data_IF_493796411116
#
_entry.id   IF_493796411116
#
_cell.length_a   1.000
_cell.length_b   1.000
_cell.length_c   1.000
_cell.angle_alpha   90.00
_cell.angle_beta   90.00
_cell.angle_gamma   90.00
#
_symmetry.space_group_name_H-M   'P 1'
#
loop_
_entity.id
_entity.type
_entity.pdbx_description
1 polymer ?
#
# COMPACT_ATOMS: atom_id res chain seq x y z
N UNK A 1 30.11 82.21 -18.49
CA UNK A 1 29.54 80.81 -19.14
C UNK A 1 28.99 80.11 -19.01
N UNK A 2 27.59 79.83 -20.06
CA UNK A 2 26.57 79.10 -19.81
C UNK A 2 26.93 77.70 -20.13
N UNK A 3 26.44 76.96 -19.06
CA UNK A 3 26.05 75.63 -19.64
C UNK A 3 24.62 75.21 -18.33
N UNK A 4 23.51 74.73 -18.62
CA UNK A 4 22.79 74.28 -19.32
C UNK A 4 22.81 72.99 -19.08
N UNK A 5 22.01 72.14 -18.43
CA UNK A 5 21.25 70.95 -18.81
C UNK A 5 20.35 69.91 -18.33
N UNK A 6 19.44 69.98 -18.53
CA UNK A 6 17.97 69.36 -18.61
C UNK A 6 17.67 68.81 -17.29
N UNK A 7 16.80 68.55 -16.77
CA UNK A 7 15.26 68.10 -15.89
C UNK A 7 15.05 66.50 -16.57
N UNK A 8 15.43 65.36 -16.35
CA UNK A 8 14.86 64.40 -16.11
C UNK A 8 14.20 63.74 -15.33
N UNK A 9 12.89 64.22 -15.71
CA UNK A 9 11.67 63.23 -14.74
C UNK A 9 11.15 61.97 -15.24
N UNK A 10 11.68 61.24 -14.11
CA UNK A 10 11.60 59.52 -14.10
C UNK A 10 10.20 59.48 -13.79
N UNK A 11 9.11 59.41 -14.75
CA UNK A 11 7.80 58.46 -14.35
C UNK A 11 7.92 57.60 -14.02
N UNK A 12 8.02 56.79 -12.53
CA UNK A 12 8.54 55.48 -12.87
C UNK A 12 6.57 54.27 -13.04
N UNK A 13 6.75 53.56 -13.86
CA UNK A 13 5.43 53.15 -14.60
C UNK A 13 5.14 52.09 -13.39
N UNK A 14 4.62 52.24 -12.24
CA UNK A 14 4.58 50.69 -11.61
C UNK A 14 3.73 49.75 -12.29
N UNK A 15 4.35 48.57 -12.52
CA UNK A 15 3.66 47.22 -13.44
C UNK A 15 3.36 46.53 -11.88
N UNK A 16 2.26 46.92 -11.78
CA UNK A 16 1.14 45.97 -10.90
C UNK A 16 1.19 44.77 -11.17
N UNK A 17 2.26 43.82 -10.99
CA UNK A 17 1.84 42.31 -11.46
C UNK A 17 1.28 41.87 -10.61
N UNK A 18 -0.05 41.55 -11.15
CA UNK A 18 -1.35 40.75 -10.42
C UNK A 18 -1.16 39.28 -10.18
N UNK A 19 -0.33 39.01 -9.01
CA UNK A 19 -0.47 37.69 -8.69
C UNK A 19 -2.32 36.96 -8.85
N UNK A 20 -2.08 36.39 -9.71
CA UNK A 20 -3.02 35.37 -10.28
C UNK A 20 -3.21 34.45 -9.14
N UNK A 21 -3.94 33.92 -8.35
CA UNK A 21 -4.16 32.84 -7.19
C UNK A 21 -4.20 31.32 -8.33
N UNK A 22 -3.00 30.55 -8.03
CA UNK A 22 -2.65 29.58 -9.01
C UNK A 22 -3.63 28.59 -7.83
N UNK A 23 -4.62 28.13 -8.37
CA UNK A 23 -5.44 27.02 -8.46
C UNK A 23 -4.99 25.85 -8.21
N UNK A 24 -4.45 25.62 -7.16
CA UNK A 24 -3.68 23.78 -7.57
C UNK A 24 -5.23 22.75 -7.56
N UNK A 25 -4.94 22.57 -8.84
CA UNK A 25 -5.54 21.13 -9.09
C UNK A 25 -5.86 19.97 -8.87
N UNK A 26 -6.42 19.53 -7.81
CA UNK A 26 -6.25 18.10 -6.60
C UNK A 26 -6.59 17.17 -8.37
N UNK A 27 -5.22 16.70 -8.91
CA UNK A 27 -4.95 15.90 -9.68
C UNK A 27 -5.89 14.25 -9.14
N UNK A 28 -6.79 13.64 -10.19
CA UNK A 28 -7.23 12.63 -9.00
C UNK A 28 -6.35 11.61 -8.97
N UNK A 29 -6.09 11.03 -8.22
CA UNK A 29 -4.69 9.98 -7.88
C UNK A 29 -5.11 8.34 -8.11
N UNK A 30 -4.65 7.86 -8.62
CA UNK A 30 -4.54 6.47 -9.31
C UNK A 30 -3.76 5.62 -8.33
N UNK A 31 -4.06 4.22 -7.92
CA UNK A 31 -3.08 3.36 -7.73
C UNK A 31 -3.73 1.87 -8.00
N UNK A 32 -2.34 1.14 -8.45
CA UNK A 32 -2.41 -0.05 -8.92
C UNK A 32 -2.32 -1.32 -8.52
N UNK A 33 -2.68 -2.08 -7.58
CA UNK A 33 -2.16 -3.19 -6.92
C UNK A 33 -2.43 -4.62 -7.64
N UNK A 34 -1.15 -5.16 -8.31
CA UNK A 34 -0.77 -6.20 -8.71
C UNK A 34 -0.99 -7.74 -7.56
N UNK A 35 -2.17 -8.21 -7.40
CA UNK A 35 -2.42 -9.28 -6.41
C UNK A 35 -1.59 -10.79 -6.66
N UNK A 36 -1.18 -11.59 -5.82
CA UNK A 36 -1.16 -13.30 -6.42
C UNK A 36 0.30 -13.49 -6.45
N UNK A 37 1.06 -12.30 -6.47
CA UNK A 37 2.49 -12.72 -7.27
C UNK A 37 3.43 -13.93 -6.29
N UNK A 38 3.67 -14.58 -7.18
CA UNK A 38 5.42 -15.78 -6.13
C UNK A 38 4.69 -17.28 -6.52
N UNK A 39 3.95 -17.62 -6.70
CA UNK A 39 3.86 -19.12 -7.47
C UNK A 39 4.49 -19.43 -9.29
N UNK A 40 4.43 -18.36 -9.94
CA UNK A 40 4.33 -18.22 -11.53
C UNK A 40 5.81 -17.66 -11.89
N UNK A 41 7.16 -17.91 -11.60
CA UNK A 41 8.07 -17.00 -12.04
C UNK A 41 7.51 -16.47 -13.19
N UNK A 42 7.03 -16.48 -14.55
CA UNK A 42 6.79 -15.91 -15.64
C UNK A 42 5.99 -14.53 -15.58
N UNK A 43 4.81 -14.73 -14.68
CA UNK A 43 3.79 -14.04 -15.23
C UNK A 43 4.27 -13.26 -13.94
N UNK A 44 4.78 -13.67 -12.72
CA UNK A 44 5.17 -12.43 -11.58
C UNK A 44 6.30 -11.60 -12.11
N UNK A 45 7.51 -12.17 -13.44
CA UNK A 45 8.34 -11.50 -13.77
C UNK A 45 7.80 -10.38 -14.51
N UNK A 46 6.83 -10.58 -15.64
CA UNK A 46 6.21 -9.97 -16.47
C UNK A 46 5.56 -8.47 -15.67
N UNK A 47 4.71 -8.48 -14.76
CA UNK A 47 4.52 -7.83 -14.05
C UNK A 47 5.62 -6.81 -13.08
N UNK A 48 7.05 -7.23 -12.73
CA UNK A 48 7.57 -7.08 -12.24
C UNK A 48 8.43 -5.72 -13.29
N UNK A 49 8.72 -6.14 -14.40
CA UNK A 49 9.41 -5.55 -15.29
C UNK A 49 7.94 -4.76 -16.41
N UNK A 50 7.35 -4.87 -16.19
CA UNK A 50 6.39 -3.66 -16.63
C UNK A 50 6.65 -1.95 -16.31
N UNK A 51 6.58 -1.51 -17.19
CA UNK A 51 7.53 0.00 -17.08
C UNK A 51 5.82 0.69 -16.70
N UNK A 52 5.13 0.72 -15.18
CA UNK A 52 4.38 1.40 -14.88
C UNK A 52 4.70 1.44 -13.08
N UNK A 53 4.14 2.29 -12.40
CA UNK A 53 3.77 2.55 -11.35
C UNK A 53 2.80 2.04 -10.56
N UNK A 54 3.49 0.30 -10.62
CA UNK A 54 2.45 -0.78 -9.69
C UNK A 54 3.09 -0.96 -8.15
N UNK A 55 1.68 -1.19 -7.41
CA UNK A 55 2.02 -1.75 -6.06
C UNK A 55 1.88 -3.15 -6.52
N UNK A 56 2.80 -3.88 -6.10
CA UNK A 56 3.12 -5.50 -6.13
C UNK A 56 2.57 -6.51 -4.61
N UNK A 57 1.63 -6.95 -4.81
CA UNK A 57 1.11 -7.76 -3.64
C UNK A 57 1.54 -9.46 -3.67
N UNK A 58 2.58 -9.70 -2.68
CA UNK A 58 3.22 -10.82 -2.83
C UNK A 58 2.73 -12.07 -1.53
N UNK A 59 2.58 -13.34 -2.12
CA UNK A 59 1.94 -14.36 -1.22
C UNK A 59 2.88 -14.84 -0.36
N UNK A 60 3.18 -15.22 0.53
CA UNK A 60 4.28 -15.34 1.59
C UNK A 60 4.42 -17.31 1.19
N UNK A 61 5.10 -17.38 1.54
CA UNK A 61 6.52 -18.72 1.29
C UNK A 61 6.28 -19.41 -0.16
N UNK A 62 5.67 -18.47 -1.25
CA UNK A 62 6.10 -19.60 -2.66
C UNK A 62 6.82 -19.72 -3.33
N UNK A 63 7.20 -20.23 -4.33
CA UNK A 63 9.15 -20.63 -4.91
C UNK A 63 9.28 -19.15 -5.11
N UNK A 64 8.75 -18.12 -5.03
CA UNK A 64 9.48 -17.18 -6.36
C UNK A 64 9.69 -15.67 -5.63
N UNK A 65 8.42 -15.82 -4.62
CA UNK A 65 8.15 -14.44 -4.04
C UNK A 65 8.94 -13.75 -3.72
N UNK A 66 10.34 -14.08 -2.57
CA UNK A 66 11.27 -13.72 -2.18
C UNK A 66 12.09 -13.10 -3.35
N UNK A 67 12.59 -13.69 -4.25
CA UNK A 67 13.76 -13.25 -5.76
C UNK A 67 12.96 -12.10 -6.35
N UNK A 68 11.28 -12.36 -6.30
CA UNK A 68 10.65 -11.25 -7.44
C UNK A 68 10.28 -10.17 -6.40
N UNK A 69 10.30 -10.20 -5.35
CA UNK A 69 10.21 -8.93 -4.43
C UNK A 69 11.57 -8.28 -4.75
N UNK A 70 12.65 -9.14 -4.00
CA UNK A 70 13.86 -7.86 -4.35
C UNK A 70 14.08 -7.73 -6.12
N UNK A 71 13.45 -8.29 -7.10
CA UNK A 71 13.88 -7.38 -8.64
C UNK A 71 12.53 -6.12 -8.60
N UNK A 72 11.40 -6.23 -7.71
CA UNK A 72 10.54 -5.31 -7.72
C UNK A 72 11.27 -4.32 -7.20
N UNK A 73 12.04 -4.50 -5.89
CA UNK A 73 12.52 -3.06 -5.19
C UNK A 73 13.25 -2.70 -6.05
N UNK A 74 14.42 -3.50 -7.06
CA UNK A 74 15.19 -2.95 -7.44
C UNK A 74 14.74 -1.67 -9.23
N UNK A 75 13.09 -2.59 -9.30
CA UNK A 75 13.12 -1.69 -10.21
C UNK A 75 12.00 -0.58 -10.06
N UNK A 76 12.06 -0.34 -8.27
CA UNK A 76 11.14 0.92 -7.91
C UNK A 76 9.55 0.45 -7.27
N UNK A 77 9.80 -0.20 -7.79
CA UNK A 77 7.91 -1.03 -7.49
C UNK A 77 7.84 -0.93 -6.14
N UNK A 78 6.41 -0.31 -5.31
CA UNK A 78 6.26 -0.82 -4.18
C UNK A 78 5.67 -2.31 -4.02
N UNK A 79 6.18 -2.81 -2.92
CA UNK A 79 5.74 -4.37 -2.29
C UNK A 79 4.74 -4.53 -1.47
N UNK A 80 4.03 -5.13 -1.21
CA UNK A 80 3.38 -5.53 0.11
C UNK A 80 2.90 -6.76 0.03
N UNK A 81 2.73 -7.85 1.33
CA UNK A 81 2.27 -8.98 1.84
C UNK A 81 0.64 -9.30 1.29
N UNK A 82 0.26 -10.56 0.14
CA UNK A 82 -1.09 -10.31 0.09
C UNK A 82 -1.06 -11.36 0.86
N UNK A 83 -1.81 -11.38 2.36
CA UNK A 83 -2.14 -12.36 3.25
C UNK A 83 -3.22 -13.33 3.22
N UNK A 84 -2.62 -14.22 3.13
CA UNK A 84 -3.58 -15.23 2.93
C UNK A 84 -4.52 -15.50 4.26
N UNK A 85 -6.19 -15.69 3.94
CA UNK A 85 -7.33 -15.71 4.61
C UNK A 85 -8.26 -16.22 4.81
N UNK A 86 -8.71 -16.96 5.93
CA UNK A 86 -9.69 -17.73 6.02
C UNK A 86 -11.14 -17.01 4.76
N UNK A 87 -11.55 -17.88 4.41
CA UNK A 87 -12.96 -17.55 3.55
C UNK A 87 -13.85 -18.67 3.65
N UNK A 88 -15.21 -17.67 3.16
CA UNK A 88 -16.71 -18.54 3.92
C UNK A 88 -16.54 -20.27 2.86
N UNK A 89 -15.73 -19.92 1.29
CA UNK A 89 -16.09 -20.87 0.51
C UNK A 89 -15.28 -21.86 0.90
N UNK A 90 -14.39 -22.23 2.18
CA UNK A 90 -13.31 -23.41 2.87
C UNK A 90 -12.08 -23.42 1.29
N UNK A 91 -12.50 -22.57 0.24
CA UNK A 91 -11.22 -22.62 -0.76
C UNK A 91 -10.03 -22.61 -0.06
N UNK A 92 -8.97 -23.50 -0.70
CA UNK A 92 -7.26 -23.95 0.23
C UNK A 92 -6.98 -22.33 0.12
N UNK A 93 -6.00 -21.87 1.06
CA UNK A 93 -5.68 -20.70 1.34
C UNK A 93 -3.76 -20.54 1.10
N UNK A 94 -3.63 -22.25 1.17
CA UNK A 94 -1.77 -21.73 0.80
C UNK A 94 -0.82 -21.34 2.19
N UNK A 95 0.42 -21.73 2.02
CA UNK A 95 1.21 -21.05 3.27
C UNK A 95 0.97 -20.20 3.71
N UNK A 96 1.17 -19.86 5.02
CA UNK A 96 1.05 -18.84 5.79
C UNK A 96 -0.10 -18.18 6.07
N UNK A 97 -1.14 -18.99 5.86
CA UNK A 97 -2.52 -18.51 6.20
C UNK A 97 -3.78 -18.77 7.70
N UNK A 98 -3.90 -17.13 7.50
CA UNK A 98 -4.48 -16.50 8.80
C UNK A 98 -6.10 -17.49 8.77
N UNK A 99 -6.00 -18.11 10.20
CA UNK A 99 -8.00 -18.58 9.96
C UNK A 99 -8.14 -18.64 11.68
N UNK A 100 -9.19 -18.19 11.98
CA UNK A 100 -9.93 -18.04 13.18
C UNK A 100 -9.55 -19.23 14.36
N UNK A 101 -9.02 -20.26 13.94
CA UNK A 101 -9.12 -21.79 14.59
C UNK A 101 -7.74 -21.45 15.37
N UNK A 102 -6.51 -20.57 15.05
CA UNK A 102 -5.53 -20.25 15.72
C UNK A 102 -5.40 -19.74 16.89
N UNK A 103 -4.73 -20.11 17.98
CA UNK A 103 -4.70 -19.06 19.31
C UNK A 103 -3.83 -17.97 18.92
N UNK A 104 -4.39 -16.67 19.39
CA UNK A 104 -3.83 -15.55 19.21
C UNK A 104 -2.25 -15.58 19.03
N UNK A 105 -1.08 -16.40 20.04
CA UNK A 105 0.34 -16.32 19.73
C UNK A 105 0.63 -16.73 18.34
N UNK A 106 -0.18 -18.06 17.84
CA UNK A 106 0.30 -18.74 17.05
C UNK A 106 -0.46 -17.65 15.53
N UNK A 107 -1.32 -17.24 15.97
CA UNK A 107 -1.87 -16.36 14.71
C UNK A 107 -1.13 -14.64 14.04
N UNK A 108 -0.27 -14.30 15.35
CA UNK A 108 0.60 -13.30 15.05
C UNK A 108 1.76 -13.96 14.69
N UNK A 109 2.42 -15.26 15.36
CA UNK A 109 3.15 -15.67 14.83
C UNK A 109 3.77 -16.02 13.40
N UNK A 110 2.43 -16.47 13.02
CA UNK A 110 2.08 -17.18 11.68
C UNK A 110 2.59 -15.52 10.79
N UNK A 111 1.66 -14.33 11.14
CA UNK A 111 1.93 -13.07 10.42
C UNK A 111 2.91 -12.55 10.55
N UNK A 112 3.76 -12.50 11.39
CA UNK A 112 5.01 -12.37 11.45
C UNK A 112 5.95 -13.06 10.48
N UNK A 113 6.33 -14.07 10.39
CA UNK A 113 6.68 -15.28 9.39
C UNK A 113 6.55 -15.21 7.88
N UNK A 114 5.00 -14.53 7.81
CA UNK A 114 4.46 -14.25 6.30
C UNK A 114 5.24 -13.03 5.87
N UNK A 115 5.10 -12.16 7.14
CA UNK A 115 5.93 -10.76 6.57
C UNK A 115 7.59 -10.81 6.51
N UNK A 116 8.54 -11.33 7.06
CA UNK A 116 9.67 -12.03 7.33
C UNK A 116 9.73 -12.65 5.60
N UNK A 117 8.74 -13.24 5.23
CA UNK A 117 9.38 -13.75 3.93
C UNK A 117 9.32 -13.36 3.01
N UNK A 118 8.95 -11.96 3.02
CA UNK A 118 8.80 -11.07 1.67
C UNK A 118 9.68 -10.10 2.08
N UNK A 119 10.82 -9.63 1.18
CA UNK A 119 11.88 -8.48 1.82
C UNK A 119 10.93 -7.01 1.21
N UNK A 120 10.99 -6.29 1.76
CA UNK A 120 11.26 -4.88 1.59
C UNK A 120 9.83 -4.23 1.55
N UNK A 121 8.31 -5.23 1.98
CA UNK A 121 7.07 -5.02 2.65
C UNK A 121 7.08 -3.39 3.30
N UNK A 122 6.08 -2.74 2.28
CA UNK A 122 5.67 -1.43 2.68
C UNK A 122 4.29 -1.70 3.63
N UNK A 123 3.12 -2.66 3.48
CA UNK A 123 1.97 -2.94 3.55
C UNK A 123 1.59 -4.19 3.18
N UNK A 124 -0.06 -4.54 3.62
CA UNK A 124 -0.50 -5.64 3.96
C UNK A 124 -1.86 -5.75 3.07
N UNK A 125 -2.37 -6.17 2.02
CA UNK A 125 -3.63 -6.56 1.74
C UNK A 125 -4.08 -8.54 2.20
N UNK A 126 -5.14 -8.25 1.98
CA UNK A 126 -5.97 -9.79 2.61
C UNK A 126 -6.18 -11.01 0.77
N UNK A 127 -5.41 -12.09 1.57
CA UNK A 127 -5.80 -13.00 -0.14
C UNK A 127 -6.91 -13.76 0.46
N UNK A 128 -8.06 -13.58 -0.30
CA UNK A 128 -9.30 -13.95 0.46
C UNK A 128 -9.99 -13.59 1.54
N UNK A 129 -9.91 -14.03 2.42
CA UNK A 129 -10.38 -13.44 3.88
C UNK A 129 -11.87 -13.12 3.69
N UNK A 130 -13.07 -13.57 3.06
CA UNK A 130 -14.51 -13.15 3.41
C UNK A 130 -15.13 -14.19 4.64
N UNK A 131 -14.02 -14.74 5.10
CA UNK A 131 -14.56 -15.27 6.94
C UNK A 131 -13.82 -14.62 7.72
N UNK A 132 -12.72 -14.10 7.45
CA UNK A 132 -11.56 -13.66 8.86
C UNK A 132 -11.76 -12.33 8.57
N UNK A 133 -11.99 -11.35 7.72
CA UNK A 133 -12.19 -9.74 7.63
C UNK A 133 -13.29 -9.59 8.63
N UNK A 134 -14.56 -10.54 9.03
CA UNK A 134 -15.57 -10.37 9.46
C UNK A 134 -15.06 -10.26 11.05
N UNK A 135 -14.27 -11.04 11.37
CA UNK A 135 -14.02 -11.20 12.61
C UNK A 135 -13.24 -10.32 13.24
N UNK A 136 -13.52 -9.40 14.18
CA UNK A 136 -12.93 -8.41 15.25
C UNK A 136 -12.14 -8.63 15.91
N UNK A 137 -12.25 -9.70 16.69
CA UNK A 137 -10.66 -10.06 17.54
C UNK A 137 -9.45 -10.33 16.37
N UNK A 138 -9.94 -11.68 15.38
CA UNK A 138 -8.77 -11.79 14.42
C UNK A 138 -8.28 -10.49 13.96
N UNK A 139 -9.31 -9.80 13.41
CA UNK A 139 -8.77 -8.49 12.75
C UNK A 139 -8.02 -7.12 13.36
N UNK A 140 -8.29 -7.60 14.78
CA UNK A 140 -7.41 -6.85 15.85
C UNK A 140 -5.76 -6.75 15.94
N UNK A 141 -5.54 -8.49 16.25
CA UNK A 141 -4.56 -9.07 16.18
C UNK A 141 -3.54 -8.59 14.77
N UNK A 142 -3.89 -8.95 13.57
CA UNK A 142 -3.46 -8.58 12.17
C UNK A 142 -2.94 -7.32 12.43
N UNK A 143 -3.58 -6.15 12.67
CA UNK A 143 -3.56 -4.95 12.82
C UNK A 143 -2.94 -4.62 14.02
N UNK A 144 -2.57 -5.20 15.22
CA UNK A 144 -1.43 -5.07 16.42
C UNK A 144 0.04 -5.27 15.83
N UNK A 145 -0.25 -6.31 14.87
CA UNK A 145 1.39 -6.82 14.23
C UNK A 145 1.34 -5.57 13.56
N UNK A 146 0.96 -5.14 12.66
CA UNK A 146 1.13 -4.33 11.18
C UNK A 146 1.67 -2.81 11.98
N UNK A 147 0.84 -2.92 13.20
CA UNK A 147 1.04 -1.53 13.81
C UNK A 147 2.62 -1.61 14.59
N UNK A 148 2.93 -2.51 14.97
CA UNK A 148 4.80 -2.93 15.40
C UNK A 148 5.49 -2.86 14.30
N UNK A 149 5.10 -3.10 13.35
CA UNK A 149 6.18 -3.35 12.29
C UNK A 149 5.80 -2.60 10.94
N UNK A 150 5.46 -1.48 11.61
CA UNK A 150 5.24 0.44 10.99
C UNK A 150 4.48 -0.07 9.74
N UNK A 151 3.40 -0.73 9.34
CA UNK A 151 2.97 -1.35 8.00
C UNK A 151 1.60 -0.71 7.52
N UNK A 152 1.25 -0.17 6.55
CA UNK A 152 -0.27 -0.22 6.72
C UNK A 152 -1.17 -0.76 5.87
N UNK A 153 -2.31 -1.02 5.91
CA UNK A 153 -3.21 -2.16 5.73
C UNK A 153 -4.00 -1.63 4.47
N UNK A 154 -4.21 -2.36 3.09
CA UNK A 154 -5.95 -2.54 2.62
C UNK A 154 -6.18 -3.10 2.57
N UNK A 155 -7.84 -3.11 3.02
CA UNK A 155 -9.05 -4.13 3.19
C UNK A 155 -9.37 -4.33 1.86
N UNK A 156 -9.05 -5.02 0.82
CA UNK A 156 -9.77 -6.16 -0.18
C UNK A 156 -11.28 -5.66 -0.48
N UNK A 157 -11.91 -5.79 0.79
CA UNK A 157 -13.17 -5.57 0.65
C UNK A 157 -13.98 -7.24 -0.15
N UNK A 158 -12.94 -7.96 0.41
CA UNK A 158 -13.77 -9.62 -0.10
C UNK A 158 -15.14 -10.51 0.28
N UNK A 159 -15.37 -9.33 1.57
CA UNK A 159 -17.09 -9.35 2.54
C UNK A 159 -17.46 -8.02 2.53
N UNK A 160 -19.03 -7.80 2.03
CA UNK A 160 -19.59 -6.63 2.59
C UNK A 160 -19.77 -5.85 3.94
N UNK A 161 -19.42 -7.57 5.23
CA UNK A 161 -19.28 -6.85 6.62
C UNK A 161 -17.93 -7.38 6.97
N UNK A 162 -17.08 -6.19 5.52
CA UNK A 162 -15.55 -6.67 6.59
C UNK A 162 -15.33 -5.45 7.68
N UNK A 163 -14.64 -5.78 8.84
CA UNK A 163 -14.50 -5.14 9.76
C UNK A 163 -13.34 -4.63 10.04
N UNK A 164 -12.59 -4.60 8.73
CA UNK A 164 -10.92 -4.70 9.30
C UNK A 164 -10.71 -3.20 8.90
N UNK A 165 -11.05 -2.88 7.87
CA UNK A 165 -10.47 -1.28 7.61
C UNK A 165 -11.18 -0.22 8.69
N UNK A 166 -12.32 -1.07 9.76
CA UNK A 166 -12.57 -0.51 10.94
C UNK A 166 -11.42 -0.57 12.29
N UNK A 167 -11.01 -1.63 12.23
CA UNK A 167 -10.20 -1.85 12.44
C UNK A 167 -8.85 -1.04 12.81
N UNK A 168 -8.33 -1.33 11.72
CA UNK A 168 -7.19 -0.44 11.27
C UNK A 168 -7.72 0.71 11.74
N UNK A 169 -8.42 1.52 11.58
CA UNK A 169 -8.30 3.33 11.90
C UNK A 169 -8.39 2.96 13.26
N UNK A 170 -8.65 1.98 14.30
CA UNK A 170 -9.23 2.30 15.85
C UNK A 170 -7.56 2.70 15.89
N UNK A 171 -7.05 1.63 15.51
CA UNK A 171 -5.48 1.62 16.17
C UNK A 171 -4.63 2.30 15.43
N UNK A 172 -4.95 3.54 14.83
CA UNK A 172 -4.57 4.58 13.99
C UNK A 172 -3.65 4.11 13.22
N UNK A 173 -3.52 3.08 12.70
CA UNK A 173 -3.08 2.51 11.10
C UNK A 173 -3.41 3.01 9.53
N UNK A 174 -2.40 3.47 9.31
CA UNK A 174 -2.88 4.30 7.56
C UNK A 174 -3.23 2.97 6.93
N UNK A 175 -4.44 3.09 6.51
CA UNK A 175 -5.70 2.49 5.67
C UNK A 175 -6.21 3.01 4.38
N UNK A 176 -6.68 2.08 3.68
CA UNK A 176 -7.71 2.15 2.63
C UNK A 176 -8.44 0.87 2.25
N UNK A 177 -9.51 1.14 1.91
CA UNK A 177 -10.54 0.18 1.39
C UNK A 177 -11.19 0.49 0.18
N UNK A 178 -11.14 -1.18 -0.45
CA UNK A 178 -11.51 -1.09 -1.86
C UNK A 178 -12.35 -1.72 -2.66
#
# INVERSE_FOLDING_TARGET
MIKSLHHILLTALGLSIGLLPFSSAHSAQLVIVIDDIGNNYARGNAMVELDAPLTLAFLPHTPYASRLANKAYQQHKEIILHAPMENTVKAALGPGALTQDLSEAEFKQTLKKAIGSIPHIQGINNHMGSALTQNKQAMSWVMEVLKQQQLYFIDSLTSPNSVAFQQAKQLGLPSLKR
#
